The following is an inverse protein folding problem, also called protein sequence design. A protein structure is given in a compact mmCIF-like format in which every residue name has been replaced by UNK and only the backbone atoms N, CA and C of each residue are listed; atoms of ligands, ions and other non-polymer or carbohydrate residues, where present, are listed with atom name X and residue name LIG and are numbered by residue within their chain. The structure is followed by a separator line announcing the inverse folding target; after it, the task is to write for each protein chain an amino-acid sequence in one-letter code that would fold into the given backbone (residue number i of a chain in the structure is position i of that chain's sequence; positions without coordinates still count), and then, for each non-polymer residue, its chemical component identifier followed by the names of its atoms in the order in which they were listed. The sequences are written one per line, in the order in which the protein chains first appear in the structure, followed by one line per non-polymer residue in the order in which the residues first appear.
data_IF_447266816693
#
_entry.id   IF_447266816693
#
_cell.length_a   1.000
_cell.length_b   1.000
_cell.length_c   1.000
_cell.angle_alpha   90.00
_cell.angle_beta   90.00
_cell.angle_gamma   90.00
#
_symmetry.space_group_name_H-M   'P 1'
#
loop_
_entity.id
_entity.type
_entity.pdbx_description
1 polymer ?
#
# COMPACT_ATOMS: atom_id res chain seq x y z
N UNK A 1 6.39 41.67 -40.89
CA UNK A 1 6.41 40.84 -39.76
C UNK A 1 5.69 40.14 -39.47
N UNK A 2 5.57 38.70 -39.16
CA UNK A 2 4.88 37.25 -38.56
C UNK A 2 5.64 36.59 -37.56
N UNK A 3 4.97 36.46 -36.38
CA UNK A 3 5.57 35.56 -35.46
C UNK A 3 4.51 35.53 -35.30
N UNK A 4 4.39 34.11 -35.77
CA UNK A 4 3.59 32.55 -34.71
C UNK A 4 4.57 31.47 -34.10
N UNK A 5 4.70 32.32 -32.63
CA UNK A 5 5.07 30.86 -31.46
C UNK A 5 3.71 30.84 -31.12
N UNK A 6 3.04 29.39 -31.95
CA UNK A 6 2.47 28.59 -31.35
C UNK A 6 3.31 26.85 -30.66
N UNK A 7 3.44 26.66 -29.26
CA UNK A 7 2.85 25.70 -29.81
C UNK A 7 4.93 24.90 -28.86
N UNK A 8 5.20 24.92 -27.64
CA UNK A 8 5.66 23.87 -26.61
C UNK A 8 5.71 24.22 -25.38
N UNK A 9 4.62 24.03 -24.60
CA UNK A 9 4.73 23.96 -23.23
C UNK A 9 4.35 22.03 -23.00
N UNK A 10 5.08 21.54 -23.44
CA UNK A 10 5.57 20.36 -22.76
C UNK A 10 6.12 20.56 -21.54
N UNK A 11 5.05 20.44 -20.61
CA UNK A 11 5.38 20.40 -19.01
C UNK A 11 5.80 19.10 -18.89
N UNK A 12 7.04 19.35 -18.45
CA UNK A 12 7.98 18.13 -17.85
C UNK A 12 7.21 17.67 -16.53
N UNK A 13 6.45 16.38 -16.43
CA UNK A 13 5.45 16.09 -15.47
C UNK A 13 5.93 14.56 -14.80
N UNK A 14 7.28 14.18 -15.62
CA UNK A 14 8.16 13.03 -15.54
C UNK A 14 8.82 12.70 -13.92
N UNK A 15 9.31 13.85 -13.40
CA UNK A 15 9.67 13.98 -11.98
C UNK A 15 9.10 13.47 -10.82
N UNK A 16 7.56 13.93 -10.75
CA UNK A 16 6.46 14.28 -8.95
C UNK A 16 6.60 12.45 -9.38
N UNK A 17 6.05 12.11 -10.47
CA UNK A 17 5.24 10.21 -10.33
C UNK A 17 6.57 9.71 -9.99
N UNK A 18 7.88 10.06 -10.36
CA UNK A 18 9.00 8.66 -9.81
C UNK A 18 8.93 8.52 -8.25
N UNK A 19 9.18 10.26 -7.42
CA UNK A 19 8.98 9.94 -5.95
C UNK A 19 7.90 9.20 -5.40
N UNK A 20 6.93 9.82 -6.14
CA UNK A 20 5.41 9.01 -5.61
C UNK A 20 5.34 7.37 -5.81
N UNK A 21 5.44 7.27 -6.84
CA UNK A 21 5.80 5.47 -6.73
C UNK A 21 6.82 5.15 -5.93
N UNK A 22 7.80 5.79 -5.60
CA UNK A 22 9.24 5.05 -4.55
C UNK A 22 8.27 5.55 -3.50
N UNK A 23 7.41 6.58 -2.73
CA UNK A 23 6.83 6.78 -1.40
C UNK A 23 6.16 5.36 -0.90
N UNK A 24 5.22 5.39 -2.50
CA UNK A 24 3.91 3.94 -2.34
C UNK A 24 4.20 2.75 -1.96
N UNK A 25 5.68 2.78 -2.60
CA UNK A 25 6.40 1.11 -2.04
C UNK A 25 7.46 1.22 -0.93
N UNK A 26 7.41 2.20 -0.35
CA UNK A 26 8.09 2.26 0.82
C UNK A 26 6.77 2.10 2.16
N UNK A 27 5.81 2.86 2.06
CA UNK A 27 4.14 2.84 2.50
C UNK A 27 3.97 1.53 2.27
N UNK A 28 3.97 0.22 1.67
CA UNK A 28 3.54 -0.63 1.22
C UNK A 28 4.59 -1.46 1.75
N UNK A 29 5.70 -1.77 1.99
CA UNK A 29 6.77 -2.25 2.74
C UNK A 29 6.75 -2.17 4.06
N UNK A 30 6.55 -0.79 4.50
CA UNK A 30 5.98 -0.26 6.17
C UNK A 30 5.14 -0.89 6.84
N UNK A 31 4.02 -1.14 5.65
CA UNK A 31 2.56 -1.53 6.56
C UNK A 31 3.02 -3.05 6.38
N UNK A 32 3.56 -4.26 5.52
CA UNK A 32 3.84 -5.49 6.08
C UNK A 32 4.82 -5.35 6.69
N UNK A 33 5.66 -4.68 7.35
CA UNK A 33 6.56 -4.99 8.61
C UNK A 33 5.82 -4.84 9.91
N UNK A 34 5.34 -3.52 10.18
CA UNK A 34 4.56 -3.27 11.47
C UNK A 34 3.53 -4.20 11.44
N UNK A 35 3.05 -5.03 10.43
CA UNK A 35 1.76 -5.93 10.53
C UNK A 35 2.69 -7.20 11.30
N UNK A 36 3.54 -7.44 10.39
CA UNK A 36 4.48 -8.70 10.92
C UNK A 36 4.84 -8.52 12.66
N UNK A 37 5.44 -6.77 12.33
CA UNK A 37 5.41 -6.97 14.21
C UNK A 37 4.66 -6.77 15.36
N UNK A 38 3.40 -6.12 15.08
CA UNK A 38 2.62 -6.41 15.59
C UNK A 38 1.84 -7.53 16.01
N UNK A 39 1.09 -8.03 14.79
CA UNK A 39 0.47 -9.36 15.17
C UNK A 39 0.72 -10.80 14.53
N UNK A 40 1.92 -10.61 13.86
CA UNK A 40 2.46 -11.78 13.07
C UNK A 40 1.45 -12.06 11.54
N UNK A 41 1.09 -11.57 11.33
CA UNK A 41 0.36 -11.98 10.16
C UNK A 41 1.81 -11.12 9.20
N UNK A 42 2.55 -12.20 8.22
CA UNK A 42 3.04 -12.34 7.31
C UNK A 42 2.83 -12.25 6.01
N UNK A 43 2.76 -11.47 5.26
CA UNK A 43 2.33 -10.89 3.91
C UNK A 43 3.15 -10.73 2.95
N UNK A 44 3.19 -11.27 1.57
CA UNK A 44 3.51 -11.44 0.96
C UNK A 44 3.70 -9.47 0.10
N UNK A 45 5.10 -9.80 -0.42
CA UNK A 45 5.35 -8.21 -0.68
C UNK A 45 4.55 -7.51 -1.60
N UNK A 46 4.07 -8.16 -2.94
CA UNK A 46 2.86 -8.42 -4.25
C UNK A 46 1.86 -7.66 -3.46
N UNK A 47 1.33 -8.57 -2.17
CA UNK A 47 -0.44 -8.40 -1.58
C UNK A 47 -0.12 -7.28 -0.84
N UNK A 48 1.48 -6.49 -0.06
CA UNK A 48 1.20 -5.68 0.80
C UNK A 48 1.32 -3.89 -0.57
N UNK A 49 1.93 -4.48 -1.19
CA UNK A 49 2.23 -3.24 -2.91
C UNK A 49 0.51 -2.93 -3.27
N UNK A 50 -0.34 -4.13 -2.97
CA UNK A 50 -1.84 -4.00 -3.51
C UNK A 50 -2.82 -3.56 -2.79
N UNK A 51 -2.36 -3.80 -1.17
CA UNK A 51 -3.03 -3.29 -0.29
C UNK A 51 -2.87 -1.81 -0.28
N UNK A 52 -1.86 -1.43 -0.42
CA UNK A 52 -1.10 0.06 -0.01
C UNK A 52 -1.94 0.83 -1.16
N UNK A 53 -1.78 0.40 -2.70
CA UNK A 53 -2.41 0.76 -3.82
C UNK A 53 -3.98 1.08 -3.52
N UNK A 54 -4.43 -0.01 -3.77
CA UNK A 54 -6.02 0.05 -3.00
C UNK A 54 -6.41 1.24 -2.01
N UNK A 55 -5.78 0.58 -0.95
CA UNK A 55 -6.16 1.89 0.60
C UNK A 55 -5.71 3.38 0.32
N UNK A 56 -4.77 3.51 -0.78
CA UNK A 56 -4.36 4.70 -0.99
C UNK A 56 -3.57 5.48 0.05
N UNK A 57 -2.13 4.40 -0.01
CA UNK A 57 -1.65 4.77 0.79
C UNK A 57 -0.31 5.31 0.35
N UNK A 58 -0.12 6.98 0.43
CA UNK A 58 0.93 8.06 -0.14
C UNK A 58 2.41 7.69 0.78
N UNK A 59 1.86 7.79 1.69
CA UNK A 59 3.27 7.82 3.30
C UNK A 59 3.23 6.27 4.16
N UNK A 60 4.46 6.23 4.95
CA UNK A 60 4.65 5.64 6.06
C UNK A 60 3.83 6.06 7.49
N UNK A 61 3.40 6.63 7.49
CA UNK A 61 2.98 7.29 8.54
C UNK A 61 1.20 7.88 8.19
N UNK A 62 0.30 7.18 7.67
CA UNK A 62 -0.67 7.66 6.72
C UNK A 62 -2.14 6.70 7.62
N UNK A 63 -2.86 7.85 8.10
CA UNK A 63 -4.17 7.18 8.80
C UNK A 63 -4.99 5.60 8.51
N UNK A 64 -5.13 5.20 6.51
CA UNK A 64 -5.46 4.41 6.27
C UNK A 64 -4.58 2.97 6.07
N UNK A 65 -3.25 3.41 6.72
CA UNK A 65 -2.36 2.54 6.75
C UNK A 65 -2.73 1.78 8.16
N UNK A 66 -2.84 2.74 9.41
CA UNK A 66 -2.89 2.31 10.55
C UNK A 66 -4.32 1.26 10.60
N UNK A 67 -5.40 2.21 10.31
CA UNK A 67 -6.23 1.54 10.15
C UNK A 67 -6.43 0.07 9.54
N UNK A 68 -6.03 -0.23 8.09
CA UNK A 68 -5.50 -1.48 7.79
C UNK A 68 -4.84 -2.21 8.68
N UNK A 69 -3.58 -1.73 9.40
CA UNK A 69 -3.29 -3.18 10.48
C UNK A 69 -3.74 -2.97 11.07
N UNK A 70 -5.09 -2.18 12.15
CA UNK A 70 -5.97 -2.47 13.12
C UNK A 70 -6.90 -3.31 12.65
N UNK A 71 -7.47 -3.59 11.27
CA UNK A 71 -8.48 -4.73 10.55
C UNK A 71 -7.28 -5.56 10.64
N UNK A 72 -6.20 -5.95 10.50
CA UNK A 72 -5.86 -7.16 9.77
C UNK A 72 -4.99 -8.02 11.42
N UNK A 73 -4.90 -7.64 12.27
CA UNK A 73 -4.88 -7.82 13.57
C UNK A 73 -5.86 -8.41 14.42
N UNK A 74 -7.19 -7.65 14.11
CA UNK A 74 -8.60 -8.56 14.64
C UNK A 74 -8.68 -9.74 13.92
N UNK A 75 -8.36 -9.77 12.73
CA UNK A 75 -8.82 -10.84 11.79
C UNK A 75 -7.44 -12.30 12.10
N UNK A 76 -6.15 -11.42 12.53
CA UNK A 76 -5.17 -12.66 13.20
C UNK A 76 -6.08 -12.72 14.69
N UNK A 77 -6.44 -11.92 15.26
CA UNK A 77 -6.77 -12.09 16.85
C UNK A 77 -8.01 -13.55 17.00
N UNK A 78 -8.77 -13.06 15.47
CA UNK A 78 -9.98 -14.30 15.40
C UNK A 78 -9.72 -15.63 14.65
N UNK A 79 -8.17 -16.13 14.77
CA UNK A 79 -7.19 -17.33 14.43
C UNK A 79 -7.02 -17.53 12.42
N UNK A 80 -7.15 -15.96 12.05
CA UNK A 80 -6.94 -15.94 10.63
C UNK A 80 -5.51 -15.91 10.46
N UNK A 81 -4.54 -16.09 11.65
CA UNK A 81 -3.20 -16.26 11.06
C UNK A 81 -2.53 -16.49 9.81
N UNK A 82 -2.59 -17.55 9.71
CA UNK A 82 -2.03 -18.87 9.03
C UNK A 82 -2.80 -18.37 7.70
N UNK A 83 -3.95 -17.83 6.97
CA UNK A 83 -4.90 -17.67 5.88
C UNK A 83 -4.58 -16.47 4.99
N UNK A 84 -5.01 -16.59 3.85
CA UNK A 84 -5.60 -15.57 3.11
C UNK A 84 -6.76 -14.72 3.26
N UNK A 85 -6.65 -13.14 4.39
CA UNK A 85 -7.37 -12.74 4.81
C UNK A 85 -8.27 -11.42 4.24
N UNK A 86 -9.77 -11.11 4.21
CA UNK A 86 -9.95 -9.92 3.43
C UNK A 86 -10.49 -9.06 4.52
N UNK A 87 -10.02 -7.97 4.50
CA UNK A 87 -9.78 -7.12 5.39
C UNK A 87 -10.81 -5.60 5.26
N UNK A 88 -11.50 -4.52 5.92
CA UNK A 88 -12.48 -3.93 5.60
C UNK A 88 -11.72 -3.02 6.33
N UNK A 89 -11.45 -1.51 5.79
CA UNK A 89 -11.36 -0.59 6.48
C UNK A 89 -12.07 0.54 6.23
N UNK A 90 -12.43 1.23 7.19
CA UNK A 90 -13.65 2.50 7.59
C UNK A 90 -14.27 2.90 5.78
N UNK A 91 -13.38 3.53 4.62
CA UNK A 91 -13.85 3.99 3.79
C UNK A 91 -14.97 2.95 2.71
N UNK A 92 -15.14 1.76 3.62
CA UNK A 92 -15.67 0.50 2.35
C UNK A 92 -15.13 -0.51 1.57
N UNK A 93 -13.36 0.60 1.82
CA UNK A 93 -12.83 -0.76 0.77
C UNK A 93 -12.44 -1.96 1.30
N UNK A 94 -12.02 -3.02 0.20
CA UNK A 94 -12.16 -4.50 0.64
C UNK A 94 -10.80 -5.02 0.36
N UNK A 95 -9.61 -5.03 0.55
CA UNK A 95 -8.22 -5.59 0.33
C UNK A 95 -8.20 -7.39 0.59
N UNK A 96 -8.21 -8.20 -0.03
CA UNK A 96 -7.21 -9.68 -0.08
C UNK A 96 -5.96 -9.57 0.40
N UNK A 97 -5.32 -9.80 1.62
CA UNK A 97 -4.25 -10.02 2.02
C UNK A 97 -3.89 -11.53 2.19
N UNK A 98 -2.41 -12.16 0.93
CA UNK A 98 -2.15 -12.99 0.97
C UNK A 98 -1.34 -13.62 1.88
N UNK A 99 -1.35 -14.53 2.16
CA UNK A 99 0.10 -14.97 3.68
C UNK A 99 1.31 -15.51 2.58
N UNK A 100 2.61 -14.72 2.58
CA UNK A 100 3.50 -15.66 2.71
C UNK A 100 4.19 -16.54 3.44
N UNK A 101 4.06 -17.46 2.17
CA UNK A 101 4.78 -18.69 2.22
C UNK A 101 6.05 -18.17 3.42
N UNK A 102 6.53 -19.69 4.10
CA UNK A 102 7.41 -19.44 5.30
C UNK A 102 9.04 -19.15 4.16
N UNK A 103 9.16 -19.77 3.21
CA UNK A 103 10.02 -19.22 2.93
C UNK A 103 10.53 -17.93 2.05
N UNK A 104 9.48 -17.06 1.85
CA UNK A 104 8.88 -15.92 1.81
C UNK A 104 9.19 -14.67 2.49
N UNK A 105 9.63 -14.77 3.58
CA UNK A 105 9.30 -13.83 5.19
C UNK A 105 10.07 -13.24 5.15
#
# INVERSE_FOLDING_TARGET
MKLRIFGAFAIILSAAGHAQADDRKAAAMFFRDVTKSTCGFKMTPESAIKAATALGMSDLISEPGLLAVSAVCEEVKRGNKGKTIEIRVPDNRKVILERAKWWQE
#
